data_IF_577790432397
#
_entry.id   IF_577790432397
#
_cell.length_a   1.000
_cell.length_b   1.000
_cell.length_c   1.000
_cell.angle_alpha   90.00
_cell.angle_beta   90.00
_cell.angle_gamma   90.00
#
_symmetry.space_group_name_H-M   'P 1'
#
loop_
_entity.id
_entity.type
_entity.pdbx_description
1 polymer ?
#
# COMPACT_ATOMS: atom_id res chain seq x y z
N UNK A 1 5.74 -23.53 -36.03
CA UNK A 1 5.80 -24.07 -34.67
C UNK A 1 5.39 -23.63 -33.54
N UNK A 2 6.03 -22.47 -32.98
CA UNK A 2 6.23 -21.93 -31.59
C UNK A 2 4.92 -21.53 -31.47
N UNK A 3 4.71 -20.60 -32.27
CA UNK A 3 3.34 -19.43 -32.56
C UNK A 3 2.26 -20.45 -32.32
N UNK A 4 2.06 -21.81 -32.72
CA UNK A 4 0.91 -22.69 -33.26
C UNK A 4 0.91 -23.09 -31.39
N UNK A 5 1.70 -23.63 -31.35
CA UNK A 5 1.77 -24.21 -29.84
C UNK A 5 1.35 -23.71 -28.62
N UNK A 6 1.91 -22.22 -28.46
CA UNK A 6 1.69 -21.35 -27.29
C UNK A 6 0.28 -20.97 -27.51
N UNK A 7 -0.57 -20.69 -28.59
CA UNK A 7 -2.15 -20.93 -28.74
C UNK A 7 -2.69 -21.82 -28.13
N UNK A 8 -2.77 -22.87 -28.75
CA UNK A 8 -2.94 -24.30 -28.17
C UNK A 8 -3.00 -24.30 -26.79
N UNK A 9 -1.95 -23.64 -25.89
CA UNK A 9 -1.48 -23.44 -24.61
C UNK A 9 -1.51 -23.52 -24.11
N UNK A 10 -2.24 -21.96 -24.48
CA UNK A 10 -3.14 -20.21 -23.84
C UNK A 10 -4.54 -20.66 -23.80
N UNK A 11 -5.08 -21.24 -25.21
CA UNK A 11 -6.35 -22.09 -25.14
C UNK A 11 -7.00 -22.76 -24.08
N UNK A 12 -5.97 -23.74 -24.04
CA UNK A 12 -6.67 -25.14 -23.11
C UNK A 12 -6.51 -24.24 -21.99
N UNK A 13 -5.44 -23.71 -21.43
CA UNK A 13 -5.26 -22.83 -19.79
C UNK A 13 -6.57 -22.20 -19.56
N UNK A 14 -6.66 -21.58 -20.50
CA UNK A 14 -7.90 -20.46 -20.67
C UNK A 14 -9.48 -21.41 -20.34
N UNK A 15 -9.50 -22.35 -21.23
CA UNK A 15 -10.62 -23.67 -21.13
C UNK A 15 -10.42 -24.00 -19.60
N UNK A 16 -9.19 -24.57 -18.65
CA UNK A 16 -9.36 -24.92 -17.32
C UNK A 16 -9.66 -23.84 -16.80
N UNK A 17 -9.30 -22.80 -16.79
CA UNK A 17 -9.40 -21.75 -15.56
C UNK A 17 -10.86 -21.23 -15.89
N UNK A 18 -11.48 -21.14 -16.81
CA UNK A 18 -13.13 -21.02 -16.99
C UNK A 18 -13.98 -22.19 -16.45
N UNK A 19 -13.77 -23.26 -16.58
CA UNK A 19 -14.18 -24.69 -17.00
C UNK A 19 -14.74 -24.77 -15.07
N UNK A 20 -13.79 -23.77 -14.26
CA UNK A 20 -14.68 -24.07 -12.26
C UNK A 20 -15.62 -22.94 -12.33
N UNK A 21 -15.34 -21.76 -13.14
CA UNK A 21 -16.58 -20.52 -13.51
C UNK A 21 -18.05 -21.06 -13.64
N UNK A 22 -17.84 -21.77 -14.74
CA UNK A 22 -19.08 -22.18 -15.39
C UNK A 22 -19.68 -23.59 -14.84
N UNK A 23 -18.83 -24.67 -14.29
CA UNK A 23 -19.30 -25.39 -13.37
C UNK A 23 -20.17 -24.82 -12.18
N UNK A 24 -19.36 -23.99 -11.17
CA UNK A 24 -19.79 -23.40 -9.91
C UNK A 24 -21.35 -22.57 -10.78
N UNK A 25 -21.49 -21.66 -12.03
CA UNK A 25 -22.30 -20.92 -12.62
C UNK A 25 -23.92 -21.99 -12.56
N UNK A 26 -23.50 -23.09 -12.90
CA UNK A 26 -24.68 -24.17 -13.23
C UNK A 26 -24.90 -24.58 -12.15
N UNK A 27 -24.16 -25.10 -10.94
CA UNK A 27 -24.52 -25.05 -9.79
C UNK A 27 -25.39 -24.18 -9.42
N UNK A 28 -25.19 -22.99 -8.82
CA UNK A 28 -26.12 -22.43 -8.47
C UNK A 28 -27.45 -21.99 -9.09
N UNK A 29 -26.98 -22.40 -10.38
CA UNK A 29 -28.16 -21.70 -11.44
C UNK A 29 -29.31 -23.12 -11.24
N UNK A 30 -28.95 -24.06 -11.13
CA UNK A 30 -29.94 -25.67 -10.51
C UNK A 30 -30.51 -25.15 -9.47
N UNK A 31 -29.45 -24.65 -8.46
CA UNK A 31 -30.33 -24.20 -6.80
C UNK A 31 -31.19 -22.91 -7.15
N UNK A 32 -31.62 -22.53 -8.05
CA UNK A 32 -31.90 -20.80 -8.15
C UNK A 32 -31.56 -20.17 -6.92
N UNK A 33 -30.00 -19.91 -7.09
CA UNK A 33 -29.29 -19.23 -6.22
C UNK A 33 -28.33 -18.57 -7.38
N UNK A 34 -28.82 -17.92 -8.22
CA UNK A 34 -27.73 -17.65 -9.22
C UNK A 34 -27.39 -16.27 -8.62
N UNK A 35 -27.97 -15.30 -8.43
CA UNK A 35 -27.79 -14.21 -8.06
C UNK A 35 -26.90 -14.09 -6.64
N UNK A 36 -26.42 -15.04 -6.01
CA UNK A 36 -25.37 -15.06 -5.15
C UNK A 36 -24.11 -15.30 -5.44
N UNK A 37 -24.29 -16.01 -7.18
CA UNK A 37 -23.39 -16.19 -7.53
C UNK A 37 -22.40 -15.11 -8.16
N UNK A 38 -23.49 -14.42 -9.15
CA UNK A 38 -23.16 -13.12 -9.46
C UNK A 38 -23.26 -12.02 -8.72
N UNK A 39 -23.79 -11.66 -7.32
CA UNK A 39 -22.94 -11.21 -6.29
C UNK A 39 -21.45 -11.01 -6.10
N UNK A 40 -21.17 -12.39 -5.70
CA UNK A 40 -19.80 -12.70 -5.38
C UNK A 40 -18.94 -12.61 -6.74
N UNK A 41 -19.23 -12.81 -8.18
CA UNK A 41 -18.30 -12.85 -9.63
C UNK A 41 -18.12 -11.12 -9.53
N UNK A 42 -18.89 -10.30 -9.58
CA UNK A 42 -19.02 -8.90 -9.70
C UNK A 42 -18.75 -8.34 -8.96
N UNK A 43 -18.52 -8.40 -7.64
CA UNK A 43 -18.14 -8.31 -6.70
C UNK A 43 -16.17 -8.13 -6.34
N UNK A 44 -15.89 -9.07 -6.89
CA UNK A 44 -14.57 -9.72 -7.20
C UNK A 44 -14.09 -8.93 -8.34
N UNK A 45 -14.38 -8.48 -9.92
CA UNK A 45 -13.85 -7.96 -10.23
C UNK A 45 -14.47 -6.34 -10.48
N UNK A 46 -15.15 -5.77 -10.28
CA UNK A 46 -14.99 -4.32 -9.34
C UNK A 46 -13.92 -4.41 -8.00
N UNK A 47 -13.77 -4.95 -6.94
CA UNK A 47 -12.66 -4.57 -6.43
C UNK A 47 -11.13 -4.74 -6.88
N UNK A 48 -11.13 -5.91 -8.25
CA UNK A 48 -10.01 -5.81 -8.68
C UNK A 48 -9.99 -4.88 -9.66
N UNK A 49 -10.80 -3.99 -10.23
CA UNK A 49 -10.16 -2.92 -11.06
C UNK A 49 -10.47 -1.99 -10.36
N UNK A 50 -11.14 -1.63 -9.58
CA UNK A 50 -10.72 -0.41 -8.47
C UNK A 50 -9.60 -0.13 -7.61
N UNK A 51 -9.29 -1.70 -6.99
CA UNK A 51 -7.81 -1.40 -5.95
C UNK A 51 -6.84 -1.59 -7.47
N UNK A 52 -6.77 -2.38 -8.67
CA UNK A 52 -5.67 -2.45 -9.47
C UNK A 52 -5.87 -0.92 -10.17
N UNK A 53 -6.77 -0.30 -10.31
CA UNK A 53 -6.56 0.91 -10.43
C UNK A 53 -6.03 2.30 -10.07
N UNK A 54 -6.19 1.77 -8.84
CA UNK A 54 -5.51 3.25 -7.25
C UNK A 54 -4.41 2.76 -7.58
N UNK A 55 -3.54 1.75 -7.47
CA UNK A 55 -2.59 1.02 -7.15
C UNK A 55 -1.58 1.08 -8.50
N UNK A 56 -2.39 1.16 -9.90
CA UNK A 56 -1.15 1.31 -11.09
C UNK A 56 -1.65 2.79 -11.09
N UNK A 57 -2.26 3.79 -10.93
CA UNK A 57 -2.38 4.92 -11.41
C UNK A 57 -1.63 6.07 -9.90
N UNK A 58 -2.16 5.63 -8.85
CA UNK A 58 -0.68 6.24 -7.84
C UNK A 58 0.79 5.90 -8.11
N UNK A 59 1.08 4.94 -8.56
CA UNK A 59 2.48 4.37 -8.59
C UNK A 59 3.19 5.14 -10.25
N UNK A 60 2.00 5.16 -11.54
CA UNK A 60 2.04 6.13 -12.54
C UNK A 60 2.50 7.48 -12.21
N UNK A 61 1.56 7.89 -11.39
CA UNK A 61 1.38 9.60 -10.77
C UNK A 61 2.97 9.99 -10.16
N UNK A 62 3.30 9.16 -9.27
CA UNK A 62 4.67 9.21 -8.43
C UNK A 62 5.91 9.19 -9.75
N UNK A 63 5.98 8.19 -10.42
CA UNK A 63 7.03 7.50 -11.38
C UNK A 63 6.89 8.97 -12.51
N UNK A 64 5.67 9.33 -12.71
CA UNK A 64 5.93 10.65 -13.91
C UNK A 64 6.12 11.78 -13.15
N UNK A 65 5.91 12.28 -11.88
CA UNK A 65 7.09 13.02 -10.78
C UNK A 65 8.30 12.84 -10.62
N UNK A 66 8.73 11.88 -10.85
CA UNK A 66 9.51 11.55 -10.68
C UNK A 66 10.30 11.37 -12.02
N UNK A 67 9.88 11.45 -13.04
CA UNK A 67 10.91 11.30 -14.52
C UNK A 67 10.91 13.10 -14.90
N UNK A 68 9.94 13.69 -14.64
CA UNK A 68 10.08 15.52 -14.48
C UNK A 68 11.19 15.87 -13.97
N UNK A 69 12.13 15.38 -12.90
CA UNK A 69 12.75 15.58 -12.38
C UNK A 69 14.02 15.34 -13.64
N UNK A 70 14.30 13.92 -13.81
CA UNK A 70 15.36 13.59 -14.81
C UNK A 70 14.64 12.38 -15.35
N UNK A 71 14.95 12.05 -16.76
CA UNK A 71 14.32 11.18 -17.91
C UNK A 71 15.13 9.89 -17.92
N UNK A 72 15.13 9.25 -17.25
CA UNK A 72 15.52 7.48 -17.27
C UNK A 72 15.28 6.99 -18.48
N UNK A 73 16.35 6.16 -18.93
CA UNK A 73 16.03 5.32 -19.91
C UNK A 73 15.09 3.88 -19.19
N UNK A 74 15.47 3.26 -17.87
CA UNK A 74 14.55 2.22 -17.63
C UNK A 74 12.91 3.29 -17.30
N UNK A 75 12.45 4.43 -17.40
CA UNK A 75 11.17 4.14 -17.45
C UNK A 75 10.24 3.31 -17.77
N UNK A 76 10.07 2.66 -18.75
CA UNK A 76 9.33 1.49 -19.47
C UNK A 76 9.32 0.28 -18.45
N UNK A 77 10.81 0.15 -18.25
CA UNK A 77 10.22 -0.98 -17.21
C UNK A 77 10.04 -0.84 -15.78
N UNK A 78 9.97 0.38 -15.63
CA UNK A 78 9.23 0.70 -13.92
C UNK A 78 8.02 0.99 -14.31
N UNK A 79 6.99 1.80 -15.77
CA UNK A 79 5.81 1.15 -15.99
C UNK A 79 5.35 -0.32 -15.63
N UNK A 80 6.09 -1.02 -16.39
CA UNK A 80 5.63 -2.29 -16.55
C UNK A 80 5.40 -2.90 -15.26
N UNK A 81 6.14 -2.69 -14.89
CA UNK A 81 6.86 -3.35 -12.78
C UNK A 81 5.10 -2.63 -12.69
N UNK A 82 4.98 -1.69 -12.89
CA UNK A 82 4.00 -0.87 -12.21
C UNK A 82 2.51 -1.71 -11.99
N UNK A 83 2.21 -1.84 -13.61
CA UNK A 83 1.17 -2.46 -14.02
C UNK A 83 0.92 -4.02 -13.35
N UNK A 84 2.46 -4.63 -13.36
CA UNK A 84 1.96 -6.06 -12.88
C UNK A 84 2.33 -5.83 -11.47
N UNK A 85 2.43 -4.84 -10.33
CA UNK A 85 2.18 -4.86 -9.01
C UNK A 85 1.03 -4.27 -8.83
N UNK A 86 0.39 -3.48 -9.92
CA UNK A 86 -1.22 -3.25 -9.79
C UNK A 86 -2.00 -4.49 -10.03
N UNK A 87 -1.72 -5.54 -10.81
CA UNK A 87 -2.60 -6.47 -11.17
C UNK A 87 -2.47 -7.56 -9.67
N UNK A 88 -1.38 -7.54 -9.82
CA UNK A 88 -1.14 -8.59 -7.94
C UNK A 88 -1.95 -8.01 -7.41
N UNK A 89 -2.30 -6.35 -6.95
CA UNK A 89 -2.41 -5.89 -5.62
C UNK A 89 -4.05 -6.01 -5.65
N UNK A 90 -4.73 -6.21 -7.26
CA UNK A 90 -5.93 -5.87 -7.27
C UNK A 90 -6.29 -7.45 -7.33
N UNK A 91 -5.60 -8.71 -7.34
CA UNK A 91 -5.80 -9.87 -7.53
C UNK A 91 -6.08 -10.18 -5.50
N UNK A 92 -5.09 -9.28 -4.90
CA UNK A 92 -5.03 -9.94 -3.88
C UNK A 92 -6.60 -9.29 -2.87
N UNK A 93 -6.56 -7.85 -3.48
CA UNK A 93 -8.47 -7.36 -3.16
C UNK A 93 -9.67 -7.84 -3.58
N UNK A 94 -9.19 -8.23 -4.79
CA UNK A 94 -10.48 -9.15 -4.98
C UNK A 94 -10.90 -10.41 -3.77
N UNK A 95 -9.96 -11.41 -3.73
CA UNK A 95 -10.20 -12.35 -2.99
C UNK A 95 -10.34 -12.03 -1.29
N UNK A 96 -10.69 -10.83 -1.31
CA UNK A 96 -11.47 -9.94 0.32
C UNK A 96 -12.51 -9.97 -0.27
N UNK A 97 -13.27 -10.07 -1.35
CA UNK A 97 -14.49 -9.30 -1.44
C UNK A 97 -16.09 -9.75 -0.88
N UNK A 98 -15.56 -10.88 0.14
CA UNK A 98 -16.57 -11.16 1.50
C UNK A 98 -16.55 -9.97 2.53
N UNK A 99 -15.27 -9.65 2.49
CA UNK A 99 -15.28 -8.50 4.16
C UNK A 99 -15.83 -7.43 3.31
N UNK A 100 -15.62 -6.61 2.27
CA UNK A 100 -15.95 -5.39 1.92
C UNK A 100 -17.37 -5.50 1.52
N UNK A 101 -17.89 -6.76 0.98
CA UNK A 101 -19.10 -6.56 0.35
C UNK A 101 -20.24 -6.47 1.99
N UNK A 102 -19.66 -7.27 3.74
CA UNK A 102 -20.16 -7.55 4.67
C UNK A 102 -19.84 -5.87 5.54
N UNK A 103 -19.20 -5.42 5.18
CA UNK A 103 -18.80 -4.13 5.28
C UNK A 103 -20.09 -3.34 4.83
N UNK A 104 -20.34 -3.58 3.12
CA UNK A 104 -21.62 -2.61 3.01
C UNK A 104 -23.12 -2.89 3.33
N UNK A 105 -22.78 -3.92 3.92
CA UNK A 105 -24.39 -4.35 4.51
C UNK A 105 -24.39 -4.44 6.12
N UNK A 106 -23.51 -4.21 6.48
CA UNK A 106 -23.22 -3.83 8.08
C UNK A 106 -24.43 -3.68 8.43
N UNK A 107 -24.62 -4.69 9.84
CA UNK A 107 -25.80 -4.77 10.12
C UNK A 107 -25.58 -4.65 11.66
N UNK A 108 -26.26 -3.84 12.93
CA UNK A 108 -26.00 -3.42 14.14
C UNK A 108 -26.03 -4.75 15.19
N UNK A 109 -25.08 -5.04 16.13
CA UNK A 109 -25.64 -6.16 16.82
C UNK A 109 -26.18 -5.44 17.97
N UNK A 110 -26.20 -4.59 18.42
CA UNK A 110 -27.12 -3.73 19.60
C UNK A 110 -26.17 -4.06 20.85
N UNK A 111 -24.92 -4.65 20.52
CA UNK A 111 -23.91 -4.79 21.94
C UNK A 111 -22.49 -3.81 21.62
N UNK A 112 -22.82 -2.65 22.57
CA UNK A 112 -21.61 -2.03 22.77
C UNK A 112 -20.41 -1.88 23.64
N UNK A 113 -19.01 -2.55 22.69
CA UNK A 113 -17.86 -3.05 23.99
C UNK A 113 -17.85 -1.54 24.74
N UNK A 114 -17.65 -2.05 26.00
CA UNK A 114 -17.63 -1.07 27.66
C UNK A 114 -15.99 -0.29 27.04
N UNK A 115 -14.98 -0.50 26.68
CA UNK A 115 -13.73 0.23 26.62
C UNK A 115 -13.53 1.32 25.31
N UNK A 116 -13.93 1.24 24.21
CA UNK A 116 -14.00 2.08 23.07
C UNK A 116 -15.52 2.45 22.66
N UNK A 117 -16.42 2.18 23.39
CA UNK A 117 -17.95 2.16 22.89
C UNK A 117 -18.56 2.00 21.47
N UNK A 118 -17.92 0.97 20.98
CA UNK A 118 -18.28 0.83 19.61
C UNK A 118 -19.06 -0.88 20.01
N UNK A 119 -20.24 -0.86 18.81
CA UNK A 119 -20.64 -1.80 18.22
C UNK A 119 -19.80 -3.25 18.17
N UNK A 120 -20.18 -4.38 18.06
CA UNK A 120 -19.29 -5.85 17.80
C UNK A 120 -19.50 -6.00 16.08
N UNK A 121 -20.60 -4.89 15.18
CA UNK A 121 -20.55 -4.61 14.16
C UNK A 121 -19.20 -4.00 13.80
N UNK A 122 -18.65 -3.12 14.16
CA UNK A 122 -17.16 -2.19 14.20
C UNK A 122 -16.55 -2.98 13.63
N UNK A 123 -16.14 -4.58 14.90
CA UNK A 123 -14.92 -5.02 14.98
C UNK A 123 -15.29 -6.05 13.72
N UNK A 124 -16.50 -6.88 13.42
CA UNK A 124 -17.15 -8.05 12.62
C UNK A 124 -16.89 -7.25 11.09
N UNK A 125 -17.24 -6.00 10.91
CA UNK A 125 -17.62 -6.42 9.28
C UNK A 125 -16.46 -4.75 8.98
N UNK A 126 -16.51 -3.72 9.96
CA UNK A 126 -15.82 -2.71 9.48
C UNK A 126 -13.91 -2.62 9.40
N UNK A 127 -13.48 -3.54 10.62
CA UNK A 127 -12.17 -3.44 11.32
C UNK A 127 -11.57 -4.17 9.87
N UNK A 128 -11.94 -5.37 9.56
CA UNK A 128 -11.10 -6.18 8.43
C UNK A 128 -10.92 -5.73 7.38
N UNK A 129 -12.35 -4.52 6.48
CA UNK A 129 -11.86 -3.37 5.40
C UNK A 129 -10.78 -2.49 5.96
N UNK A 130 -11.15 -1.82 6.99
CA UNK A 130 -9.90 -0.88 7.64
C UNK A 130 -8.82 -1.28 7.29
N UNK A 131 -8.26 -2.40 8.29
CA UNK A 131 -6.68 -3.15 7.36
C UNK A 131 -6.51 -3.74 6.08
N UNK A 132 -7.69 -4.08 5.25
CA UNK A 132 -7.25 -4.49 4.04
C UNK A 132 -6.72 -3.06 3.48
N UNK A 133 -8.00 -1.56 3.60
CA UNK A 133 -7.53 -0.53 3.09
C UNK A 133 -6.04 0.01 3.40
N UNK A 134 -5.74 -0.28 4.93
CA UNK A 134 -4.66 0.35 5.32
C UNK A 134 -3.10 -0.76 4.56
N UNK A 135 -3.13 -1.69 4.35
CA UNK A 135 -2.44 -2.75 3.95
C UNK A 135 -2.06 -2.38 2.41
N UNK A 136 -3.21 -1.79 1.90
CA UNK A 136 -3.03 -1.86 0.31
C UNK A 136 -2.17 -0.49 0.17
N UNK A 137 -2.67 0.87 0.75
CA UNK A 137 -2.02 2.18 0.99
C UNK A 137 -1.07 1.72 1.74
N UNK A 138 -0.34 0.95 2.43
CA UNK A 138 1.22 1.05 2.80
C UNK A 138 1.93 0.39 1.52
N UNK A 139 1.70 -0.84 1.12
CA UNK A 139 1.89 -1.80 0.06
C UNK A 139 2.24 -0.88 -0.80
N UNK A 140 1.20 -0.20 -1.43
CA UNK A 140 1.10 1.12 -2.33
C UNK A 140 2.66 2.01 -2.37
N UNK A 141 2.59 2.60 -1.13
CA UNK A 141 3.23 4.06 -0.84
C UNK A 141 4.54 3.48 -0.60
N UNK A 142 4.61 1.89 -0.10
CA UNK A 142 6.12 1.48 -0.05
C UNK A 142 7.27 1.12 -1.27
N UNK A 143 5.86 0.49 -1.92
CA UNK A 143 6.03 0.31 -3.52
C UNK A 143 6.77 1.25 -4.48
N UNK A 144 6.41 2.58 -3.96
CA UNK A 144 6.57 3.49 -4.74
C UNK A 144 7.85 4.49 -4.11
N UNK A 145 7.96 4.28 -2.78
CA UNK A 145 9.09 5.00 -2.57
C UNK A 145 10.36 3.96 -2.90
N UNK A 146 10.55 2.55 -3.03
CA UNK A 146 11.24 1.53 -3.70
C UNK A 146 11.32 2.07 -5.14
N UNK A 147 10.31 2.15 -6.34
CA UNK A 147 10.44 2.37 -7.19
C UNK A 147 11.15 3.79 -8.05
N UNK A 148 10.45 4.87 -7.04
CA UNK A 148 10.91 6.68 -7.10
C UNK A 148 12.24 6.54 -6.95
N UNK A 149 13.04 5.60 -5.56
CA UNK A 149 14.27 5.42 -5.13
C UNK A 149 15.17 5.05 -5.66
N UNK A 150 14.79 3.82 -6.52
CA UNK A 150 15.57 3.05 -7.85
C UNK A 150 14.85 4.02 -9.12
N UNK A 151 14.58 4.49 -9.55
CA UNK A 151 13.99 5.89 -10.33
C UNK A 151 15.54 6.63 -10.40
N UNK A 152 15.63 7.48 -9.09
CA UNK A 152 16.44 8.46 -8.74
C UNK A 152 17.80 8.07 -8.75
N UNK A 153 18.32 6.82 -8.10
CA UNK A 153 19.64 6.40 -7.86
C UNK A 153 20.70 5.84 -9.63
N UNK A 154 19.11 5.17 -10.47
CA UNK A 154 19.96 5.01 -11.56
C UNK A 154 20.22 5.68 -12.20
N UNK A 155 18.97 7.19 -12.30
CA UNK A 155 19.42 8.26 -12.91
C UNK A 155 20.50 9.69 -12.46
N UNK A 156 21.20 9.01 -11.34
CA UNK A 156 22.20 9.75 -10.57
C UNK A 156 23.12 10.44 -12.12
N UNK A 157 23.91 11.66 -11.93
CA UNK A 157 24.65 11.81 -12.74
C UNK A 157 26.16 11.27 -12.86
N UNK A 158 26.81 10.30 -14.03
CA UNK A 158 27.92 9.30 -14.16
C UNK A 158 29.21 10.28 -14.11
N UNK A 159 29.20 11.63 -13.01
CA UNK A 159 30.11 12.12 -12.95
C UNK A 159 31.29 11.80 -11.58
N UNK A 160 32.32 11.85 -12.26
CA UNK A 160 33.15 11.09 -10.99
C UNK A 160 33.16 12.17 -9.78
N UNK A 161 33.20 12.20 -8.43
CA UNK A 161 33.70 12.97 -7.43
C UNK A 161 35.25 12.91 -7.97
N UNK A 162 35.99 14.50 -7.95
CA UNK A 162 37.44 14.28 -8.00
C UNK A 162 37.96 15.12 -6.95
N UNK A 163 39.01 14.39 -5.80
CA UNK A 163 39.71 15.06 -5.06
C UNK A 163 40.54 16.25 -5.86
N UNK A 164 41.04 17.39 -5.04
CA UNK A 164 42.07 17.99 -5.02
C UNK A 164 43.63 17.67 -6.33
N UNK A 165 43.54 16.75 -5.65
CA UNK A 165 44.82 16.14 -6.72
C UNK A 165 44.26 15.14 -7.59
N UNK A 166 42.94 15.49 -8.35
CA UNK A 166 42.09 14.66 -9.63
C UNK A 166 41.78 13.63 -9.53
N UNK A 167 41.98 12.49 -8.53
CA UNK A 167 41.89 11.33 -8.37
C UNK A 167 40.16 10.93 -8.24
N UNK A 168 39.57 10.16 -8.81
CA UNK A 168 37.96 10.07 -8.85
C UNK A 168 38.22 9.53 -7.88
N UNK A 169 37.39 9.96 -6.61
CA UNK A 169 36.32 9.56 -5.78
C UNK A 169 35.64 8.84 -5.53
N UNK A 170 35.06 7.52 -4.84
CA UNK A 170 33.76 7.08 -4.54
C UNK A 170 33.02 8.11 -3.79
N UNK A 171 31.73 9.12 -4.19
CA UNK A 171 31.18 9.61 -3.58
C UNK A 171 30.49 8.97 -2.42
N UNK A 172 30.74 10.08 -1.46
CA UNK A 172 29.95 9.47 0.22
C UNK A 172 28.50 9.53 0.08
N UNK A 173 27.62 8.65 1.12
CA UNK A 173 26.28 9.04 1.18
C UNK A 173 26.02 10.17 1.22
N UNK A 174 26.23 11.45 1.32
CA UNK A 174 26.06 12.63 2.02
C UNK A 174 26.19 13.57 0.60
N UNK A 175 27.71 13.20 0.06
CA UNK A 175 27.37 13.81 -1.51
C UNK A 175 26.50 13.27 -2.47
N UNK A 176 26.04 11.88 -2.49
CA UNK A 176 25.27 11.27 -3.05
C UNK A 176 23.61 11.87 -3.04
N UNK A 177 23.74 12.07 -1.59
CA UNK A 177 22.33 12.48 -1.29
C UNK A 177 22.42 13.94 -2.08
N UNK A 178 23.32 14.81 -1.57
CA UNK A 178 23.42 16.39 -2.03
C UNK A 178 23.14 16.57 -3.42
N UNK A 179 23.16 15.33 -4.16
CA UNK A 179 22.66 15.42 -5.72
C UNK A 179 21.83 15.04 -6.44
N UNK A 180 21.13 14.91 -5.04
CA UNK A 180 19.69 13.90 -5.35
C UNK A 180 18.58 15.12 -5.59
N UNK A 181 18.00 15.58 -6.83
CA UNK A 181 17.24 17.02 -7.14
C UNK A 181 15.74 16.04 -6.93
N UNK A 182 15.43 14.42 -6.71
CA UNK A 182 13.93 14.28 -5.73
C UNK A 182 14.01 14.36 -4.47
N UNK A 183 14.87 14.46 -3.71
CA UNK A 183 15.06 14.33 -2.11
C UNK A 183 13.54 14.64 -1.47
N UNK A 184 12.98 16.05 -2.02
CA UNK A 184 11.74 16.79 -1.76
C UNK A 184 10.26 15.32 -1.36
N UNK A 185 10.30 14.77 -3.28
CA UNK A 185 9.73 14.16 -3.36
C UNK A 185 9.44 12.81 -2.48
N UNK A 186 10.80 12.03 -1.94
CA UNK A 186 11.11 11.13 -1.40
C UNK A 186 10.59 11.26 -0.17
N UNK A 187 11.02 12.23 0.74
CA UNK A 187 10.64 12.88 2.02
C UNK A 187 9.18 12.87 1.87
N UNK A 188 8.66 13.43 1.42
CA UNK A 188 7.20 12.97 1.25
C UNK A 188 6.29 12.42 1.45
N UNK A 189 7.12 10.99 0.45
CA UNK A 189 6.55 9.63 0.70
C UNK A 189 7.03 8.74 1.76
N UNK A 190 8.06 9.31 2.11
CA UNK A 190 8.53 8.72 3.76
C UNK A 190 7.66 9.21 4.99
N UNK A 191 7.12 10.36 4.93
CA UNK A 191 6.40 10.89 5.74
C UNK A 191 4.76 10.42 5.69
N UNK A 192 4.24 10.48 4.49
CA UNK A 192 3.43 9.84 4.41
C UNK A 192 2.67 8.34 4.52
N UNK A 193 3.74 7.70 4.61
CA UNK A 193 4.12 6.39 4.95
C UNK A 193 4.45 6.46 6.28
N UNK A 194 5.18 7.60 7.35
CA UNK A 194 4.86 7.12 8.98
C UNK A 194 3.16 7.85 9.61
N UNK A 195 2.65 8.47 8.19
CA UNK A 195 1.32 8.99 8.88
C UNK A 195 0.59 7.50 8.91
N UNK A 196 0.64 6.66 7.53
CA UNK A 196 0.19 5.11 7.70
C UNK A 196 0.64 4.25 8.39
N UNK A 197 1.76 4.23 9.03
CA UNK A 197 2.57 3.99 10.10
C UNK A 197 1.53 4.24 11.71
N UNK A 198 1.25 5.69 11.91
CA UNK A 198 0.34 6.21 12.61
C UNK A 198 -1.14 5.15 13.02
N UNK A 199 -2.03 5.24 11.52
CA UNK A 199 -2.88 4.68 11.48
C UNK A 199 -3.05 3.41 11.76
N UNK A 200 -1.99 2.29 11.33
CA UNK A 200 -1.52 1.29 11.37
C UNK A 200 -1.58 0.97 13.30
N UNK A 201 -0.86 1.68 13.95
CA UNK A 201 -1.05 1.44 15.65
C UNK A 201 -2.20 2.29 16.16
N UNK A 202 -3.20 3.33 15.49
CA UNK A 202 -4.19 3.42 15.79
C UNK A 202 -5.28 2.47 15.90
N UNK A 203 -5.39 1.52 14.70
CA UNK A 203 -6.32 0.28 14.42
C UNK A 203 -6.02 -0.92 15.41
N UNK A 204 -4.37 -1.07 15.49
CA UNK A 204 -4.07 -2.24 16.29
C UNK A 204 -4.54 -1.74 17.85
N UNK A 205 -5.05 -1.09 18.16
CA UNK A 205 -5.37 -1.14 20.05
C UNK A 205 -6.80 -1.70 19.75
N UNK A 206 -7.38 -1.71 18.66
CA UNK A 206 -9.03 -2.63 18.56
C UNK A 206 -8.47 -3.84 18.48
N UNK A 207 -7.39 -4.19 18.02
CA UNK A 207 -7.18 -5.68 18.96
C UNK A 207 -7.09 -6.59 19.91
N UNK A 208 -7.24 -5.73 20.98
CA UNK A 208 -7.46 -6.20 22.25
C UNK A 208 -8.62 -6.83 22.40
N UNK A 209 -9.61 -6.78 21.70
CA UNK A 209 -10.86 -7.81 21.67
C UNK A 209 -10.74 -8.79 21.07
N UNK A 210 -9.98 -9.01 20.49
CA UNK A 210 -9.57 -10.76 20.08
C UNK A 210 -8.45 -10.85 20.71
N UNK A 211 -7.84 -10.70 21.86
CA UNK A 211 -6.76 -11.59 22.82
C UNK A 211 -7.39 -12.78 23.27
N UNK A 212 -6.44 -13.77 23.31
CA UNK A 212 -6.38 -15.08 23.69
C UNK A 212 -5.34 -14.91 25.20
N UNK A 213 -4.40 -14.30 25.13
CA UNK A 213 -3.54 -14.16 26.22
C UNK A 213 -3.84 -13.90 27.77
N UNK A 214 -5.17 -13.74 28.38
CA UNK A 214 -5.96 -14.22 29.57
C UNK A 214 -6.63 -15.21 29.58
N UNK A 215 -6.98 -15.45 30.69
CA UNK A 215 -7.82 -16.28 31.54
C UNK A 215 -9.10 -16.64 30.14
N UNK A 216 -9.85 -15.29 29.73
CA UNK A 216 -10.96 -14.94 29.27
C UNK A 216 -10.41 -14.53 27.55
N UNK A 217 -11.35 -15.00 26.88
CA UNK A 217 -11.12 -14.16 25.70
C UNK A 217 -11.50 -12.98 25.51
N UNK A 218 -10.71 -12.24 24.65
CA UNK A 218 -11.25 -10.59 25.15
C UNK A 218 -10.33 -9.66 25.50
N UNK A 219 -10.57 -8.52 25.59
CA UNK A 219 -9.61 -7.09 26.19
C UNK A 219 -9.16 -7.63 28.23
N UNK A 220 -8.11 -8.49 28.54
CA UNK A 220 -7.44 -8.32 29.53
C UNK A 220 -7.32 -7.21 30.46
N UNK A 221 -6.63 -7.34 31.58
CA UNK A 221 -6.24 -6.48 32.28
C UNK A 221 -4.93 -5.44 32.02
N UNK A 222 -4.03 -6.92 31.08
CA UNK A 222 -2.52 -5.93 31.08
C UNK A 222 -2.67 -5.55 29.31
N UNK A 223 -3.79 -6.22 28.66
CA UNK A 223 -4.04 -5.34 27.47
C UNK A 223 -4.09 -4.13 27.64
N UNK A 224 -5.47 -3.54 28.33
CA UNK A 224 -6.04 -2.34 29.00
C UNK A 224 -4.83 -1.17 29.34
N UNK A 225 -4.15 -1.58 30.28
CA UNK A 225 -3.34 -1.00 30.90
C UNK A 225 -1.80 -0.90 30.69
N UNK A 226 -1.35 -1.75 30.06
CA UNK A 226 0.00 -1.83 28.93
C UNK A 226 -0.21 -1.50 27.35
N UNK A 227 -1.00 -2.55 26.47
CA UNK A 227 -0.91 -2.90 25.79
C UNK A 227 -1.62 -1.35 24.82
N UNK A 228 -2.84 -0.99 25.17
CA UNK A 228 -2.96 0.62 24.57
C UNK A 228 -2.17 1.55 24.77
N UNK A 229 -2.08 1.69 26.06
CA UNK A 229 -0.93 3.19 26.41
C UNK A 229 0.44 3.10 25.46
N UNK A 230 1.21 1.85 25.16
CA UNK A 230 2.34 1.35 24.42
C UNK A 230 1.74 1.76 22.84
N UNK A 231 0.68 1.24 22.41
CA UNK A 231 0.13 1.47 21.08
C UNK A 231 -0.28 2.91 20.92
N UNK A 232 -1.29 3.93 21.73
CA UNK A 232 -0.90 5.41 21.77
C UNK A 232 0.18 5.87 21.84
N UNK A 233 1.28 5.41 22.48
CA UNK A 233 2.98 5.87 22.41
C UNK A 233 2.92 6.14 20.78
N UNK A 234 3.07 4.75 20.37
CA UNK A 234 3.50 3.98 18.93
C UNK A 234 3.09 4.82 17.87
N UNK A 235 1.60 5.35 18.29
CA UNK A 235 1.23 6.39 17.22
C UNK A 235 1.25 7.53 16.84
N UNK A 236 1.70 8.49 18.38
CA UNK A 236 2.45 9.63 18.76
C UNK A 236 3.66 10.02 17.94
N UNK A 237 4.49 8.62 18.54
CA UNK A 237 5.52 8.64 17.56
C UNK A 237 5.76 8.94 16.03
N UNK A 238 4.82 8.09 15.40
CA UNK A 238 4.61 7.89 13.89
C UNK A 238 4.48 8.85 13.31
N UNK A 239 3.71 10.05 14.34
CA UNK A 239 2.78 11.01 13.82
C UNK A 239 3.91 12.67 14.02
N UNK A 240 5.15 12.47 15.04
CA UNK A 240 5.69 13.16 15.19
C UNK A 240 6.81 12.73 13.90
N UNK A 241 7.12 11.75 13.60
CA UNK A 241 8.02 11.20 12.72
C UNK A 241 8.04 11.89 11.42
N UNK A 242 6.46 11.67 11.25
CA UNK A 242 6.24 12.26 9.65
C UNK A 242 6.16 13.91 10.22
N UNK A 243 5.66 14.55 10.79
CA UNK A 243 5.98 16.23 10.87
C UNK A 243 7.17 16.75 11.07
N UNK A 244 8.29 15.80 12.11
CA UNK A 244 10.11 16.17 11.81
C UNK A 244 9.97 16.14 10.15
N UNK A 245 9.95 15.42 9.26
CA UNK A 245 10.15 15.06 7.78
C UNK A 245 9.88 16.23 7.31
N UNK A 246 8.47 16.72 7.55
CA UNK A 246 7.53 17.89 6.94
C UNK A 246 8.25 19.03 7.09
N UNK A 247 8.79 18.70 8.67
CA UNK A 247 9.69 20.84 9.19
C UNK A 247 11.18 20.37 8.53
N UNK A 248 11.27 19.45 8.34
CA UNK A 248 12.77 19.51 8.01
C UNK A 248 13.14 19.99 6.12
N UNK A 249 12.00 19.66 5.63
CA UNK A 249 12.02 19.32 4.13
C UNK A 249 11.50 20.95 4.34
N UNK A 250 10.62 22.21 4.61
CA UNK A 250 10.58 23.16 4.82
C UNK A 250 12.22 23.65 5.13
N UNK A 251 12.60 23.72 6.17
CA UNK A 251 13.70 24.38 6.15
C UNK A 251 14.88 24.20 5.01
N UNK A 252 15.02 23.08 4.83
CA UNK A 252 16.00 23.31 3.33
C UNK A 252 15.58 23.45 2.00
N UNK A 253 14.55 23.77 1.82
CA UNK A 253 13.70 25.01 1.04
C UNK A 253 13.89 26.45 1.05
N UNK A 254 13.70 26.81 2.69
CA UNK A 254 14.22 28.01 2.61
C UNK A 254 15.67 28.43 2.97
N UNK A 255 16.67 27.49 3.06
CA UNK A 255 17.94 27.80 2.61
C UNK A 255 18.34 27.72 1.50
N UNK A 256 17.53 26.60 0.76
CA UNK A 256 18.42 27.12 -0.71
C UNK A 256 18.45 27.90 -1.75
N UNK A 257 16.85 29.13 -0.73
CA UNK A 257 16.57 30.20 -1.60
C UNK A 257 16.98 31.29 -1.22
N UNK A 258 17.60 30.89 0.35
CA UNK A 258 18.58 32.60 0.96
C UNK A 258 20.01 32.46 0.02
N UNK A 259 20.77 31.10 -0.31
CA UNK A 259 21.89 31.06 -1.23
C UNK A 259 21.93 31.50 -2.73
N UNK A 260 20.71 31.48 -3.32
CA UNK A 260 20.83 32.03 -4.48
C UNK A 260 20.70 33.73 -4.66
N UNK A 261 20.26 34.52 -3.56
CA UNK A 261 19.91 35.86 -3.22
C UNK A 261 21.48 36.86 -2.80
N UNK A 262 22.34 35.98 -2.70
CA UNK A 262 23.77 36.39 -2.58
C UNK A 262 24.87 35.97 -2.94
#
# INVERSE_FOLDING_TARGET
>A
MRRVTTLILSSLLLLFLSAGLITDYWWFSALGHETLFLTGFTSRIKLFLMSAGLVFGTLLINLAIAQRTKKSKFFPLFVTLSLLSALIAGFFVSGRWLDVLAYQHATPFGLADPIFAKDASFYVFTLPVLHLLWGLLFATGALTLVFISLHYVLSLPKRPVIDINGIPQVPSFMQLWSRLRGKTHLVLVVSALFLLLAWRHYLARYAIMYSKSGIVVGAGYTDVHVYLPAMTLLVIVAALMAVVFLVWLHYERRLRKRHVVA
#
